data_IF_765278681694
#
_entry.id   IF_765278681694
#
_cell.length_a   1.000
_cell.length_b   1.000
_cell.length_c   1.000
_cell.angle_alpha   90.00
_cell.angle_beta   90.00
_cell.angle_gamma   90.00
#
_symmetry.space_group_name_H-M   'P 1'
#
loop_
_entity.id
_entity.type
_entity.pdbx_description
1 polymer ?
#
# COMPACT_ATOMS: atom_id res chain seq x y z
N UNK A 1 -11.03 25.55 1.21
CA UNK A 1 -9.71 24.41 0.49
C UNK A 1 -11.05 23.61 0.92
N UNK A 2 -10.38 21.59 0.42
CA UNK A 2 -11.31 20.70 0.98
C UNK A 2 -10.08 20.41 1.59
N UNK A 3 -10.22 20.14 3.30
CA UNK A 3 -9.59 19.42 4.11
C UNK A 3 -9.13 18.45 3.58
N UNK A 4 -7.55 18.11 4.23
CA UNK A 4 -6.99 17.16 4.41
C UNK A 4 -7.37 15.62 4.51
N UNK A 5 -7.57 14.90 4.01
CA UNK A 5 -7.92 13.28 4.63
C UNK A 5 -7.21 13.04 5.74
N UNK A 6 -8.01 12.60 6.87
CA UNK A 6 -7.53 12.33 7.85
C UNK A 6 -6.46 11.37 8.11
N UNK A 7 -4.86 11.36 8.32
CA UNK A 7 -3.64 11.14 8.59
C UNK A 7 -3.76 9.99 9.47
N UNK A 8 -4.28 8.75 9.96
CA UNK A 8 -3.96 7.94 10.49
C UNK A 8 -2.94 7.47 11.34
N UNK A 9 -1.83 7.60 11.03
CA UNK A 9 -0.85 7.44 10.79
C UNK A 9 0.35 8.25 11.16
N UNK A 10 -0.09 9.69 10.71
CA UNK A 10 0.62 10.84 11.01
C UNK A 10 2.48 10.88 10.20
N UNK A 11 1.94 10.27 9.09
CA UNK A 11 3.51 9.91 7.99
C UNK A 11 4.28 8.88 8.64
N UNK A 12 3.80 8.05 9.68
CA UNK A 12 5.06 7.16 10.27
C UNK A 12 4.46 5.70 9.84
N UNK A 13 5.28 5.63 8.63
CA UNK A 13 5.26 4.17 7.75
C UNK A 13 6.11 3.10 8.31
N UNK A 14 6.30 3.34 9.82
CA UNK A 14 7.33 1.77 10.53
C UNK A 14 6.30 1.04 11.32
N UNK A 15 6.57 -0.02 12.10
CA UNK A 15 6.09 -0.94 12.62
C UNK A 15 6.88 -1.56 12.90
N UNK A 16 6.89 -1.59 14.61
CA UNK A 16 7.88 -2.73 15.31
C UNK A 16 7.76 -4.02 14.96
N UNK A 17 6.66 -4.74 14.76
CA UNK A 17 6.52 -6.17 14.47
C UNK A 17 5.48 -6.31 13.36
N UNK A 18 5.57 -7.72 12.82
CA UNK A 18 4.80 -7.72 11.56
C UNK A 18 3.16 -7.77 11.95
N UNK A 19 2.75 -7.79 10.91
CA UNK A 19 0.64 -7.35 11.15
C UNK A 19 0.39 -6.05 11.97
N UNK A 20 1.11 -5.36 12.16
CA UNK A 20 0.80 -3.98 12.87
C UNK A 20 0.26 -2.99 12.18
N UNK A 21 0.95 -2.80 11.32
CA UNK A 21 0.36 -1.93 9.78
C UNK A 21 0.88 -2.20 8.59
N UNK A 22 -0.29 -2.18 7.75
CA UNK A 22 -0.37 -2.55 6.51
C UNK A 22 -0.83 -1.00 5.34
N UNK A 23 0.16 -1.08 4.38
CA UNK A 23 -0.59 -0.27 3.64
C UNK A 23 -0.86 -0.35 2.51
N UNK A 24 -1.79 0.01 1.83
CA UNK A 24 -1.87 -0.25 0.33
C UNK A 24 -1.37 0.72 -0.85
N UNK A 25 -0.70 0.07 -1.83
CA UNK A 25 -0.42 1.25 -3.18
C UNK A 25 -1.18 0.32 -4.79
N UNK A 26 -1.60 1.30 -5.13
CA UNK A 26 -1.82 1.55 -6.60
C UNK A 26 -1.09 1.65 -7.85
N UNK A 27 -0.96 0.70 -8.77
CA UNK A 27 0.28 0.95 -9.55
C UNK A 27 -0.34 0.35 -11.15
N UNK A 28 0.52 0.92 -11.98
CA UNK A 28 0.10 -0.14 -13.35
C UNK A 28 1.32 -0.62 -14.01
N UNK A 29 0.94 -2.39 -14.22
CA UNK A 29 2.14 -3.12 -14.71
C UNK A 29 1.78 -2.78 -16.52
N UNK A 30 2.92 -3.10 -16.59
CA UNK A 30 2.97 -3.55 -18.49
C UNK A 30 2.99 -5.11 -18.53
N UNK A 31 1.84 -5.22 -19.83
CA UNK A 31 1.70 -6.64 -19.88
C UNK A 31 2.61 -6.27 -21.62
N UNK A 32 2.40 -7.99 -22.46
CA UNK A 32 2.36 -7.72 -23.39
C UNK A 32 0.93 -7.43 -24.91
N UNK A 33 0.00 -7.19 -23.82
CA UNK A 33 -1.63 -6.59 -24.57
C UNK A 33 -1.77 -5.67 -24.02
N UNK A 34 -1.04 -4.35 -23.25
CA UNK A 34 -0.89 -3.09 -22.83
C UNK A 34 -0.93 -3.23 -21.14
N UNK A 35 -1.45 -2.46 -20.36
CA UNK A 35 -1.69 -2.18 -19.34
C UNK A 35 -2.74 -2.85 -18.48
N UNK A 36 -2.27 -3.55 -17.17
CA UNK A 36 -3.16 -3.99 -16.07
C UNK A 36 -3.02 -3.23 -14.94
N UNK A 37 -4.34 -2.90 -14.47
CA UNK A 37 -3.77 -1.94 -12.81
C UNK A 37 -3.72 -2.75 -11.31
N UNK A 38 -2.98 -3.03 -10.51
CA UNK A 38 -2.96 -3.54 -9.51
C UNK A 38 -3.28 -2.98 -8.26
N UNK A 39 -3.75 -3.57 -7.43
CA UNK A 39 -3.65 -3.05 -5.75
C UNK A 39 -2.79 -4.26 -5.23
N UNK A 40 -2.11 -3.71 -4.13
CA UNK A 40 -1.16 -4.63 -3.27
C UNK A 40 -1.65 -3.54 -2.27
N UNK A 41 -1.44 -4.90 -1.01
CA UNK A 41 -1.65 -4.52 0.30
C UNK A 41 -0.08 -5.12 1.29
N UNK A 42 0.87 -4.09 1.78
CA UNK A 42 1.85 -4.43 1.66
C UNK A 42 2.35 -4.32 3.22
N UNK A 43 2.71 -5.33 3.85
CA UNK A 43 3.23 -5.57 5.10
C UNK A 43 4.27 -4.19 5.87
N UNK A 44 4.20 -3.13 6.48
CA UNK A 44 5.11 -2.16 6.36
C UNK A 44 6.57 -2.78 7.20
N UNK A 45 6.37 -3.99 8.02
CA UNK A 45 7.64 -4.93 8.89
C UNK A 45 8.14 -5.55 7.85
N UNK A 46 7.29 -6.21 7.24
CA UNK A 46 7.89 -7.48 6.94
C UNK A 46 8.55 -6.96 5.28
N UNK A 47 7.90 -6.22 4.79
CA UNK A 47 7.96 -5.78 3.27
C UNK A 47 7.05 -7.04 2.62
N UNK A 48 6.62 -7.53 3.67
CA UNK A 48 5.61 -9.12 2.27
C UNK A 48 4.23 -8.25 1.86
N UNK A 49 3.97 -8.65 0.02
CA UNK A 49 2.62 -8.46 -0.15
C UNK A 49 1.87 -9.48 0.45
N UNK A 50 0.99 -8.49 1.14
CA UNK A 50 -0.39 -9.76 2.31
C UNK A 50 -1.45 -9.82 0.86
N UNK A 51 -1.54 -9.50 0.10
CA UNK A 51 -2.66 -9.50 -1.21
C UNK A 51 -2.43 -8.38 -1.97
N UNK A 52 -2.90 -8.95 -2.77
CA UNK A 52 -3.31 -8.02 -4.40
C UNK A 52 -4.85 -8.65 -4.99
N UNK A 53 -5.14 -7.29 -5.69
CA UNK A 53 -5.78 -7.56 -7.26
C UNK A 53 -5.69 -6.93 -7.96
#
# INVERSE_FOLDING_TARGET
>A
ARPCPQDHVNRQFVAECPNALWVSDFTYVSTWQGFVYVAFIVDVFARFIVGWK
#
